data_IF_979135983618
#
_entry.id   IF_979135983618
#
_cell.length_a   1.000
_cell.length_b   1.000
_cell.length_c   1.000
_cell.angle_alpha   90.00
_cell.angle_beta   90.00
_cell.angle_gamma   90.00
#
_symmetry.space_group_name_H-M   'P 1'
#
loop_
_entity.id
_entity.type
_entity.pdbx_description
1 polymer ?
#
# COMPACT_ATOMS: atom_id res chain seq x y z
N UNK A 1 23.20 -9.38 -25.03
CA UNK A 1 22.29 -9.48 -23.81
C UNK A 1 20.90 -10.55 -24.10
N UNK A 2 20.47 -10.39 -22.84
CA UNK A 2 19.68 -11.72 -22.92
C UNK A 2 18.09 -11.27 -23.23
N UNK A 3 17.53 -11.99 -24.65
CA UNK A 3 16.29 -10.93 -25.28
C UNK A 3 15.08 -11.29 -24.56
N UNK A 4 14.79 -11.85 -23.42
CA UNK A 4 13.74 -12.01 -22.76
C UNK A 4 14.01 -10.86 -21.60
N UNK A 5 14.83 -10.27 -21.23
CA UNK A 5 15.21 -8.98 -20.24
C UNK A 5 14.81 -7.39 -21.09
N UNK A 6 15.30 -7.55 -22.18
CA UNK A 6 15.11 -6.75 -22.83
C UNK A 6 13.83 -6.37 -23.16
N UNK A 7 12.75 -7.21 -23.53
CA UNK A 7 11.13 -7.51 -23.85
C UNK A 7 10.66 -6.61 -22.51
N UNK A 8 10.95 -7.26 -21.56
CA UNK A 8 10.27 -7.12 -20.32
C UNK A 8 10.84 -5.38 -19.63
N UNK A 9 12.16 -4.80 -20.04
CA UNK A 9 12.23 -3.56 -19.55
C UNK A 9 11.58 -2.66 -20.58
N UNK A 10 11.46 -3.12 -21.95
CA UNK A 10 10.47 -2.60 -22.80
C UNK A 10 9.20 -2.12 -22.24
N UNK A 11 7.96 -3.57 -22.30
CA UNK A 11 7.25 -3.28 -21.47
C UNK A 11 7.11 -2.18 -20.15
N UNK A 12 7.99 -2.54 -19.34
CA UNK A 12 8.18 -1.57 -18.29
C UNK A 12 8.03 -0.22 -18.61
N UNK A 13 9.29 0.15 -19.19
CA UNK A 13 9.21 1.52 -19.91
C UNK A 13 7.50 2.25 -20.48
N UNK A 14 7.11 1.31 -20.80
CA UNK A 14 5.60 1.95 -21.49
C UNK A 14 4.47 1.21 -20.52
N UNK A 15 4.27 0.56 -19.55
CA UNK A 15 3.59 0.58 -18.43
C UNK A 15 3.71 1.25 -17.38
N UNK A 16 5.05 1.23 -16.78
CA UNK A 16 5.69 2.42 -15.42
C UNK A 16 6.27 3.39 -15.97
N UNK A 17 6.65 4.09 -16.66
CA UNK A 17 7.63 5.23 -17.20
C UNK A 17 6.69 5.68 -17.37
N UNK A 18 7.36 6.91 -18.14
CA UNK A 18 6.70 8.27 -18.99
C UNK A 18 7.10 8.25 -20.61
N UNK A 19 6.28 7.42 -21.53
CA UNK A 19 6.81 6.91 -22.52
C UNK A 19 6.57 8.65 -23.66
N UNK A 20 7.42 9.22 -24.50
CA UNK A 20 7.36 10.25 -25.30
C UNK A 20 5.73 9.78 -26.08
N UNK A 21 5.19 11.14 -26.46
CA UNK A 21 3.70 10.98 -27.57
C UNK A 21 4.47 9.89 -28.47
N UNK A 22 5.34 9.73 -29.45
CA UNK A 22 6.18 9.05 -30.58
C UNK A 22 6.69 7.83 -29.79
N UNK A 23 6.81 7.36 -28.62
CA UNK A 23 7.17 6.58 -28.07
C UNK A 23 5.98 5.70 -28.18
N UNK A 24 4.90 6.22 -27.50
CA UNK A 24 3.71 5.67 -27.16
C UNK A 24 2.48 4.87 -28.74
N UNK A 25 2.93 6.14 -29.62
CA UNK A 25 2.22 5.77 -30.82
C UNK A 25 2.85 4.68 -31.68
N UNK A 26 4.36 4.79 -31.36
CA UNK A 26 5.38 3.35 -31.69
C UNK A 26 4.93 1.76 -31.08
N UNK A 27 4.72 2.24 -29.97
CA UNK A 27 4.06 1.29 -28.97
C UNK A 27 3.00 0.42 -29.23
N UNK A 28 2.07 1.47 -29.60
CA UNK A 28 0.37 1.03 -30.09
C UNK A 28 0.23 0.17 -30.97
N UNK A 29 1.69 0.85 -32.31
CA UNK A 29 1.60 -0.33 -33.48
C UNK A 29 2.17 -1.87 -33.19
N UNK A 30 3.48 -1.45 -32.42
CA UNK A 30 4.05 -3.15 -32.44
C UNK A 30 2.97 -3.92 -31.13
N UNK A 31 2.29 -3.71 -30.61
CA UNK A 31 1.21 -3.90 -29.94
C UNK A 31 0.40 -4.67 -30.90
N UNK A 32 -0.06 -4.04 -32.01
CA UNK A 32 -1.06 -4.62 -32.99
C UNK A 32 -0.11 -5.32 -34.01
N UNK A 33 0.90 -5.64 -34.26
CA UNK A 33 2.08 -6.31 -34.82
C UNK A 33 2.41 -7.47 -34.30
N UNK A 34 2.83 -7.91 -32.91
CA UNK A 34 3.07 -8.72 -32.10
C UNK A 34 2.20 -9.30 -31.19
N UNK A 35 1.02 -9.98 -31.45
CA UNK A 35 0.15 -10.59 -30.27
C UNK A 35 0.77 -11.53 -29.21
N UNK A 36 2.25 -11.82 -29.51
CA UNK A 36 2.69 -11.90 -28.20
C UNK A 36 2.92 -11.38 -27.35
N UNK A 37 4.08 -10.13 -27.95
CA UNK A 37 3.77 -8.82 -27.07
C UNK A 37 2.84 -8.13 -26.51
N UNK A 38 1.55 -7.89 -27.14
CA UNK A 38 0.37 -7.93 -26.51
C UNK A 38 -0.46 -8.50 -25.75
N UNK A 39 0.27 -9.80 -25.75
CA UNK A 39 -0.51 -10.95 -24.82
C UNK A 39 0.56 -10.76 -23.23
N UNK A 40 1.89 -10.71 -23.47
CA UNK A 40 2.63 -10.36 -22.22
C UNK A 40 2.34 -8.77 -21.86
N UNK A 41 2.20 -7.53 -22.07
CA UNK A 41 2.19 -6.32 -21.69
C UNK A 41 0.92 -6.39 -20.64
N UNK A 42 -0.31 -7.08 -21.47
CA UNK A 42 -1.48 -7.16 -21.00
C UNK A 42 -1.45 -8.20 -19.18
N UNK A 43 -0.58 -8.81 -19.66
CA UNK A 43 -0.54 -9.65 -18.52
C UNK A 43 0.38 -9.40 -17.24
N UNK A 44 1.82 -8.33 -17.88
CA UNK A 44 1.82 -7.12 -16.75
C UNK A 44 1.50 -6.38 -16.39
N UNK A 45 0.67 -5.73 -16.85
CA UNK A 45 -0.28 -4.58 -16.49
C UNK A 45 -1.71 -5.61 -15.65
N UNK A 46 -1.80 -6.52 -15.41
CA UNK A 46 -2.84 -7.12 -14.69
C UNK A 46 -1.82 -7.36 -13.38
N UNK A 47 -0.87 -8.41 -13.17
CA UNK A 47 -0.01 -8.59 -11.99
C UNK A 47 0.35 -7.40 -11.49
N UNK A 48 0.66 -5.88 -12.31
CA UNK A 48 0.93 -4.98 -11.33
C UNK A 48 -0.36 -4.31 -10.53
N UNK A 49 -1.44 -4.49 -11.35
CA UNK A 49 -2.79 -4.07 -10.80
C UNK A 49 -3.08 -4.84 -9.55
N UNK A 50 -2.77 -5.71 -9.64
CA UNK A 50 -3.28 -7.24 -8.39
C UNK A 50 -2.47 -6.79 -7.34
N UNK A 51 -1.15 -6.90 -7.45
CA UNK A 51 0.05 -6.06 -6.65
C UNK A 51 -0.20 -5.03 -5.98
N UNK A 52 -0.67 -3.74 -6.89
CA UNK A 52 -0.86 -2.68 -6.13
C UNK A 52 -2.17 -2.47 -5.22
N UNK A 53 -2.92 -3.45 -5.76
CA UNK A 53 -4.50 -3.79 -4.65
C UNK A 53 -4.12 -4.49 -3.34
N UNK A 54 -3.10 -5.57 -3.31
CA UNK A 54 -2.71 -6.42 -2.68
C UNK A 54 -2.18 -5.43 -1.50
N UNK A 55 -1.24 -4.40 -2.08
CA UNK A 55 -0.18 -4.03 -1.30
C UNK A 55 -1.18 -2.94 -0.47
N UNK A 56 -1.93 -1.77 -1.37
CA UNK A 56 -3.04 -1.33 -0.71
C UNK A 56 -3.92 -1.47 0.74
N UNK A 57 -4.42 -3.14 0.26
CA UNK A 57 -4.93 -3.62 1.54
C UNK A 57 -3.93 -4.26 2.68
N UNK A 58 -3.03 -4.21 2.21
CA UNK A 58 -2.33 -4.81 2.95
C UNK A 58 -2.01 -3.64 4.50
N UNK A 59 -1.59 -2.53 3.85
CA UNK A 59 -1.18 -1.23 4.46
C UNK A 59 -2.19 -0.47 4.74
N UNK A 60 -3.90 -0.86 4.76
CA UNK A 60 -4.76 -0.50 5.31
C UNK A 60 -5.27 -1.03 6.35
N UNK A 61 -4.84 -2.40 6.34
CA UNK A 61 -4.49 -3.86 7.74
C UNK A 61 -3.92 -3.38 8.79
N UNK A 62 -2.55 -2.68 8.27
CA UNK A 62 -1.61 -2.49 9.04
C UNK A 62 -1.59 -1.18 9.74
N UNK A 63 -2.36 -0.40 9.05
CA UNK A 63 -2.63 1.13 9.92
C UNK A 63 -4.09 1.15 10.61
N UNK A 64 -4.45 0.13 10.26
CA UNK A 64 -5.69 -0.13 11.57
C UNK A 64 -5.03 -1.10 12.75
N UNK A 65 -3.94 -1.82 12.46
CA UNK A 65 -3.51 -2.30 13.57
C UNK A 65 -3.03 -1.12 14.52
N UNK A 66 -2.06 -0.58 14.01
CA UNK A 66 -1.27 0.80 14.76
C UNK A 66 -2.20 1.51 15.18
N UNK A 67 -3.28 1.67 14.43
CA UNK A 67 -4.29 2.73 14.69
C UNK A 67 -5.44 2.13 16.23
N UNK A 68 -5.65 0.66 16.08
CA UNK A 68 -6.17 0.21 17.64
C UNK A 68 -5.04 -0.31 18.37
N UNK A 69 -3.72 -0.30 18.44
CA UNK A 69 -2.49 -0.06 19.72
C UNK A 69 -2.37 1.01 20.05
N UNK A 70 -2.80 2.10 19.60
CA UNK A 70 -2.51 3.45 19.74
C UNK A 70 -3.89 3.70 20.55
N UNK A 71 -5.29 3.51 20.48
CA UNK A 71 -6.50 3.65 21.09
C UNK A 71 -6.17 2.58 22.31
N UNK A 72 -5.88 1.49 22.22
CA UNK A 72 -5.61 0.69 23.54
C UNK A 72 -4.74 1.38 24.78
N UNK A 73 -3.71 2.07 24.03
CA UNK A 73 -2.69 2.73 24.72
C UNK A 73 -3.18 3.52 25.76
N UNK A 74 -3.99 4.58 25.13
CA UNK A 74 -4.23 5.64 25.30
C UNK A 74 -5.80 6.08 26.04
N UNK A 75 -6.43 4.91 25.85
CA UNK A 75 -7.49 4.13 26.87
C UNK A 75 -6.86 3.65 28.36
N UNK A 76 -5.98 2.63 28.04
CA UNK A 76 -5.28 2.40 29.61
C UNK A 76 -5.19 3.56 30.51
N UNK A 77 -3.81 4.41 29.44
CA UNK A 77 -3.43 5.26 30.29
C UNK A 77 -4.79 6.15 30.83
N UNK A 78 -5.68 6.70 29.93
CA UNK A 78 -6.78 7.90 31.04
C UNK A 78 -7.05 6.85 32.10
N UNK A 79 -7.81 5.38 31.89
CA UNK A 79 -8.45 4.73 33.22
C UNK A 79 -7.46 4.81 34.50
N UNK A 80 -5.95 4.39 34.05
CA UNK A 80 -5.11 4.23 35.25
C UNK A 80 -5.37 5.88 35.77
N UNK A 81 -5.18 7.22 35.04
CA UNK A 81 -5.19 8.42 35.83
C UNK A 81 -6.07 8.27 36.22
N UNK A 82 -7.55 8.25 36.05
CA UNK A 82 -8.63 8.29 36.66
C UNK A 82 -9.06 7.22 37.86
N UNK A 83 -8.64 6.14 37.92
CA UNK A 83 -8.57 5.44 39.05
C UNK A 83 -7.51 5.75 39.90
N UNK A 84 -6.56 6.19 39.78
CA UNK A 84 -5.48 6.70 40.91
C UNK A 84 -6.24 8.24 41.15
N UNK A 85 -6.66 8.87 40.30
CA UNK A 85 -7.24 10.11 41.12
C UNK A 85 -8.48 9.85 42.28
N UNK A 86 -9.95 8.82 41.49
CA UNK A 86 -10.42 8.18 42.40
C UNK A 86 -10.26 7.80 43.58
N UNK A 87 -8.87 7.03 43.95
CA UNK A 87 -8.17 6.55 44.78
C UNK A 87 -7.78 7.32 45.66
N UNK A 88 -6.89 8.65 45.32
CA UNK A 88 -6.10 10.02 45.95
C UNK A 88 -7.65 10.72 46.52
N UNK A 89 -8.46 10.80 45.93
CA UNK A 89 -9.66 11.59 46.31
C UNK A 89 -10.32 10.66 48.22
N UNK A 90 -10.56 8.98 47.53
CA UNK A 90 -11.13 8.56 48.23
C UNK A 90 -10.32 8.29 50.04
N UNK A 91 -8.57 8.67 49.67
CA UNK A 91 -7.67 9.07 50.61
C UNK A 91 -7.71 9.81 51.58
N UNK A 92 -7.77 11.42 50.28
CA UNK A 92 -8.33 12.21 50.99
C UNK A 92 -9.49 12.82 51.83
N UNK A 93 -10.25 12.02 52.24
CA UNK A 93 -12.04 11.72 52.93
C UNK A 93 -10.92 11.72 54.27
N UNK A 94 -11.61 13.00 55.43
CA UNK A 94 -10.88 13.25 56.43
C UNK A 94 -11.51 12.10 57.21
N UNK A 95 -10.83 11.42 58.38
CA UNK A 95 -11.68 10.44 59.36
C UNK A 95 -12.05 12.06 60.45
N UNK A 96 -13.29 11.67 60.26
CA UNK A 96 -14.23 12.23 61.24
C UNK A 96 -14.26 11.51 62.59
#
# INVERSE_FOLDING_TARGET
MRPVLERLQLIEHHLLGCPTAAEAAQWQVQLLTDPDLAADAATQQQLYQALHEAGRQQLRRELELIHSRFERQTRRRSWLQTATEHLRRALKRPRR
#
